data_IF_527180181399
#
_entry.id   IF_527180181399
#
_cell.length_a   1.000
_cell.length_b   1.000
_cell.length_c   1.000
_cell.angle_alpha   90.00
_cell.angle_beta   90.00
_cell.angle_gamma   90.00
#
_symmetry.space_group_name_H-M   'P 1'
#
loop_
_entity.id
_entity.type
_entity.pdbx_description
1 polymer ?
#
# COMPACT_ATOMS: atom_id res chain seq x y z
N UNK A 1 7.44 -38.00 23.37
CA UNK A 1 7.91 -37.32 21.98
C UNK A 1 7.26 -36.40 21.96
N UNK A 2 7.30 -34.50 22.17
CA UNK A 2 6.15 -33.91 21.20
C UNK A 2 7.68 -32.63 21.11
N UNK A 3 8.44 -32.42 20.08
CA UNK A 3 9.71 -31.09 20.41
C UNK A 3 8.62 -29.79 19.78
N UNK A 4 8.47 -29.34 21.04
CA UNK A 4 7.54 -27.74 20.15
C UNK A 4 8.45 -26.29 20.80
N UNK A 5 9.87 -26.15 21.43
CA UNK A 5 10.15 -24.83 21.04
C UNK A 5 10.69 -24.25 20.14
N UNK A 6 11.15 -24.94 19.33
CA UNK A 6 12.29 -24.14 18.23
C UNK A 6 11.23 -23.90 16.84
N UNK A 7 10.02 -24.20 17.04
CA UNK A 7 9.50 -23.63 15.48
C UNK A 7 8.92 -21.84 16.02
N UNK A 8 8.96 -21.55 17.13
CA UNK A 8 8.32 -20.28 17.34
C UNK A 8 9.36 -19.25 17.43
N UNK A 9 10.65 -19.35 16.84
CA UNK A 9 11.97 -18.98 16.49
C UNK A 9 11.54 -18.73 14.85
N UNK A 10 11.40 -19.38 13.86
CA UNK A 10 11.18 -19.53 12.74
C UNK A 10 9.65 -18.61 12.14
N UNK A 11 9.00 -18.56 12.80
CA UNK A 11 6.84 -18.06 12.47
C UNK A 11 7.69 -16.42 12.78
N UNK A 12 7.74 -15.50 11.97
CA UNK A 12 7.95 -14.25 11.35
C UNK A 12 7.13 -13.37 12.41
N UNK A 13 7.10 -12.23 12.76
CA UNK A 13 6.70 -11.40 13.79
C UNK A 13 4.92 -11.69 13.74
N UNK A 14 3.79 -11.88 12.65
CA UNK A 14 2.81 -11.60 12.38
C UNK A 14 2.37 -12.87 12.75
N UNK A 15 3.01 -14.24 12.23
CA UNK A 15 2.60 -15.48 12.70
C UNK A 15 3.13 -15.62 14.20
N UNK A 16 3.79 -15.23 15.04
CA UNK A 16 4.32 -15.26 16.37
C UNK A 16 2.72 -14.64 17.16
N UNK A 17 2.37 -14.00 16.65
CA UNK A 17 1.22 -12.77 17.53
C UNK A 17 0.38 -13.61 17.21
N UNK A 18 -0.41 -14.11 15.80
CA UNK A 18 -1.29 -14.98 15.31
C UNK A 18 -1.41 -16.58 16.26
N UNK A 19 -0.24 -16.88 16.72
CA UNK A 19 -0.26 -18.50 17.34
C UNK A 19 -0.60 -17.67 18.95
N UNK A 20 0.05 -16.20 19.22
CA UNK A 20 -0.17 -15.70 20.84
C UNK A 20 -1.36 -15.86 20.58
N UNK A 21 -2.44 -15.00 19.91
CA UNK A 21 -3.86 -15.15 20.28
C UNK A 21 -5.13 -16.23 20.49
N UNK A 22 -4.27 -17.26 19.06
CA UNK A 22 -4.67 -18.70 19.26
C UNK A 22 -4.71 -19.66 20.46
N UNK A 23 -3.60 -19.40 21.18
CA UNK A 23 -3.13 -20.03 22.42
C UNK A 23 -4.09 -19.30 23.67
N UNK A 24 -4.42 -18.08 23.46
CA UNK A 24 -4.66 -17.31 24.58
C UNK A 24 -6.87 -17.71 24.63
N UNK A 25 -7.13 -17.52 22.82
CA UNK A 25 -8.63 -17.93 22.63
C UNK A 25 -8.61 -19.52 23.86
N UNK A 26 -7.91 -20.56 22.85
CA UNK A 26 -7.78 -21.84 23.37
C UNK A 26 -7.42 -22.15 24.77
N UNK A 27 -6.80 -21.48 25.51
CA UNK A 27 -6.86 -21.54 27.24
C UNK A 27 -8.78 -21.09 27.69
N UNK A 28 -8.93 -19.66 27.48
CA UNK A 28 -10.18 -19.15 27.39
C UNK A 28 -11.17 -19.97 27.36
N UNK A 29 -11.29 -21.17 26.17
CA UNK A 29 -12.06 -21.74 25.92
C UNK A 29 -11.98 -23.17 26.69
N UNK A 30 -11.25 -23.12 26.86
CA UNK A 30 -10.36 -24.70 28.14
C UNK A 30 -11.39 -24.71 29.67
N UNK A 31 -11.32 -22.75 29.93
CA UNK A 31 -11.77 -21.74 31.19
C UNK A 31 -13.12 -22.34 31.23
N UNK A 32 -13.46 -22.21 30.06
CA UNK A 32 -14.93 -22.39 29.66
C UNK A 32 -15.74 -23.56 29.87
N UNK A 33 -14.72 -24.57 29.57
CA UNK A 33 -15.41 -25.78 29.82
C UNK A 33 -15.01 -26.38 30.96
N UNK A 34 -13.97 -26.20 31.99
CA UNK A 34 -14.08 -26.63 33.24
C UNK A 34 -15.43 -25.37 34.31
N UNK A 35 -15.56 -24.54 34.06
CA UNK A 35 -16.95 -23.61 34.51
C UNK A 35 -18.07 -24.86 34.02
N UNK A 36 -18.40 -25.07 32.96
CA UNK A 36 -19.46 -26.29 32.38
C UNK A 36 -19.54 -27.12 33.16
N UNK A 37 -18.49 -27.55 33.56
CA UNK A 37 -18.83 -29.07 34.28
C UNK A 37 -18.68 -28.68 35.48
N UNK A 38 -17.59 -27.56 36.39
CA UNK A 38 -18.76 -26.96 37.78
C UNK A 38 -20.00 -27.08 37.99
N UNK A 39 -20.69 -26.18 37.18
CA UNK A 39 -21.95 -25.92 37.23
C UNK A 39 -22.87 -27.47 37.23
N UNK A 40 -22.50 -28.15 36.33
CA UNK A 40 -22.83 -29.18 36.03
C UNK A 40 -23.10 -30.14 37.10
N UNK A 41 -21.82 -29.75 37.98
CA UNK A 41 -21.38 -30.48 39.75
C UNK A 41 -22.16 -29.91 40.73
N UNK A 42 -23.49 -29.16 40.37
CA UNK A 42 -24.05 -27.79 40.89
C UNK A 42 -23.48 -26.92 41.67
N UNK A 43 -22.19 -26.78 41.30
CA UNK A 43 -21.52 -24.97 41.56
C UNK A 43 -22.72 -24.25 41.33
N UNK A 44 -22.87 -23.01 42.30
CA UNK A 44 -23.55 -21.45 41.93
C UNK A 44 -22.73 -21.14 41.45
N UNK A 45 -22.92 -19.77 40.47
CA UNK A 45 -22.49 -18.92 39.70
C UNK A 45 -22.28 -17.89 39.92
N UNK A 46 -21.28 -16.69 39.71
CA UNK A 46 -21.25 -15.51 39.48
C UNK A 46 -21.80 -14.93 38.15
N UNK A 47 -22.50 -13.34 38.00
CA UNK A 47 -22.55 -12.65 37.07
C UNK A 47 -21.22 -12.37 35.81
N UNK A 48 -19.85 -12.83 36.66
CA UNK A 48 -18.85 -12.21 35.79
C UNK A 48 -18.23 -14.21 35.10
N UNK A 49 -18.97 -14.77 35.75
CA UNK A 49 -18.37 -16.46 35.12
C UNK A 49 -19.93 -16.46 33.69
N UNK A 50 -20.69 -15.97 34.69
CA UNK A 50 -22.13 -16.52 33.00
C UNK A 50 -21.74 -15.36 31.92
N UNK A 51 -20.91 -13.90 31.86
CA UNK A 51 -20.73 -13.46 31.26
C UNK A 51 -19.29 -14.24 30.35
N UNK A 52 -18.74 -14.45 30.92
CA UNK A 52 -17.76 -15.42 30.56
C UNK A 52 -18.17 -16.84 29.76
N UNK A 53 -19.27 -17.59 30.24
CA UNK A 53 -19.88 -18.36 29.17
C UNK A 53 -21.06 -18.36 27.93
N UNK A 54 -21.36 -16.85 28.18
CA UNK A 54 -22.19 -16.29 27.31
C UNK A 54 -21.15 -16.02 25.97
N UNK A 55 -19.53 -15.84 26.13
CA UNK A 55 -18.61 -15.62 25.00
C UNK A 55 -18.03 -17.00 24.88
N UNK A 56 -19.07 -18.08 24.84
CA UNK A 56 -18.57 -19.54 24.62
C UNK A 56 -18.29 -19.09 23.00
N UNK A 57 -19.85 -18.94 22.28
CA UNK A 57 -19.92 -18.93 20.89
C UNK A 57 -19.06 -18.36 20.00
N UNK A 58 -18.57 -16.97 20.35
CA UNK A 58 -17.61 -16.08 19.90
C UNK A 58 -15.92 -16.77 20.28
N UNK A 59 -16.04 -17.19 21.30
CA UNK A 59 -14.84 -18.00 21.71
C UNK A 59 -14.47 -19.00 20.66
N UNK A 60 -15.40 -19.78 20.45
CA UNK A 60 -15.58 -20.99 19.67
C UNK A 60 -15.01 -20.54 18.31
N UNK A 61 -15.64 -19.78 17.91
CA UNK A 61 -16.24 -19.53 15.99
C UNK A 61 -14.61 -18.37 16.08
N UNK A 62 -14.12 -17.53 16.97
CA UNK A 62 -13.04 -16.63 17.01
C UNK A 62 -11.70 -18.06 16.63
N UNK A 63 -11.81 -19.05 17.44
CA UNK A 63 -10.65 -20.44 17.32
C UNK A 63 -10.76 -20.74 15.98
N UNK A 64 -12.07 -21.18 15.69
CA UNK A 64 -12.11 -21.97 13.84
C UNK A 64 -11.66 -20.35 13.02
N UNK A 65 -12.33 -19.91 13.01
CA UNK A 65 -12.18 -18.54 11.74
C UNK A 65 -10.04 -18.44 11.90
N UNK A 66 -9.23 -18.47 13.42
CA UNK A 66 -7.91 -18.25 13.06
C UNK A 66 -7.38 -19.75 12.92
N UNK A 67 -8.20 -20.74 13.12
CA UNK A 67 -7.10 -21.94 12.40
C UNK A 67 -7.24 -22.20 10.67
N UNK A 68 -8.29 -21.50 10.52
CA UNK A 68 -8.93 -21.85 9.05
C UNK A 68 -7.83 -20.47 8.30
N UNK A 69 -7.53 -19.56 8.47
CA UNK A 69 -6.54 -17.95 8.84
C UNK A 69 -5.09 -18.75 8.29
N UNK A 70 -4.71 -19.73 9.42
CA UNK A 70 -3.34 -19.62 9.57
C UNK A 70 -2.70 -20.77 8.08
N UNK A 71 -3.21 -21.23 7.58
CA UNK A 71 -2.51 -21.91 6.49
C UNK A 71 -2.54 -20.84 5.07
N UNK A 72 -3.38 -20.65 4.57
CA UNK A 72 -3.38 -19.38 3.51
C UNK A 72 -2.28 -18.63 4.09
N UNK A 73 -2.49 -17.99 5.43
CA UNK A 73 -1.19 -16.60 5.52
C UNK A 73 -0.05 -17.31 5.85
N UNK A 74 0.29 -19.05 6.06
CA UNK A 74 1.63 -18.92 6.32
C UNK A 74 2.31 -19.32 4.61
N UNK A 75 1.35 -19.88 3.72
CA UNK A 75 2.06 -20.33 2.33
C UNK A 75 2.02 -18.49 1.98
N UNK A 76 1.11 -17.20 2.42
CA UNK A 76 1.68 -16.16 1.20
C UNK A 76 2.98 -15.89 2.07
N UNK A 77 3.01 -15.63 3.35
CA UNK A 77 4.39 -15.80 3.87
C UNK A 77 5.53 -15.62 3.35
N UNK A 78 5.39 -17.56 2.77
CA UNK A 78 6.29 -18.17 1.92
C UNK A 78 6.83 -17.95 0.78
N UNK A 79 5.49 -17.26 -0.16
CA UNK A 79 5.62 -16.82 -0.75
C UNK A 79 6.36 -15.38 -1.17
N UNK A 80 6.12 -14.38 -0.15
CA UNK A 80 6.73 -13.16 -0.21
C UNK A 80 8.34 -13.80 0.27
N UNK A 81 8.63 -14.37 1.05
CA UNK A 81 10.07 -15.04 1.48
C UNK A 81 11.11 -15.24 -0.10
N UNK A 82 10.32 -16.22 -0.74
CA UNK A 82 10.80 -16.53 -1.74
C UNK A 82 10.90 -15.60 -2.76
N UNK A 83 9.84 -15.33 -2.90
CA UNK A 83 10.21 -13.65 -3.54
C UNK A 83 11.36 -12.71 -3.71
N UNK A 84 11.30 -12.20 -2.33
CA UNK A 84 12.65 -11.51 -1.68
C UNK A 84 13.83 -12.12 -1.85
N UNK A 85 13.83 -13.50 -1.93
CA UNK A 85 15.08 -14.09 -1.50
C UNK A 85 15.83 -14.29 -3.15
N UNK A 86 14.64 -14.60 -3.85
CA UNK A 86 15.05 -14.82 -5.95
C UNK A 86 15.37 -13.87 -6.21
N UNK A 87 15.04 -12.26 -5.68
CA UNK A 87 15.28 -10.86 -6.12
C UNK A 87 17.12 -10.68 -5.66
N UNK A 88 17.86 -11.03 -4.58
CA UNK A 88 19.07 -10.45 -4.87
C UNK A 88 19.84 -10.62 -6.05
N UNK A 89 20.86 -9.49 -6.63
CA UNK A 89 21.43 -9.45 -7.46
C UNK A 89 22.83 -10.06 -6.95
N UNK A 90 23.16 -10.71 -7.40
CA UNK A 90 24.85 -11.49 -7.81
C UNK A 90 25.68 -10.21 -7.77
N UNK A 91 26.77 -10.10 -6.94
CA UNK A 91 27.88 -9.30 -6.90
C UNK A 91 28.64 -8.73 -7.85
N UNK A 92 28.19 -7.05 -8.47
CA UNK A 92 28.68 -6.71 -9.92
C UNK A 92 30.98 -6.76 -9.64
N UNK A 93 31.19 -7.04 -10.46
CA UNK A 93 32.43 -6.80 -10.53
C UNK A 93 32.95 -5.41 -10.78
N UNK A 94 33.78 -4.66 -10.05
CA UNK A 94 34.16 -2.78 -10.71
C UNK A 94 34.87 -3.07 -12.19
N UNK A 95 35.02 -2.07 -12.72
CA UNK A 95 36.10 -1.55 -13.19
C UNK A 95 36.15 0.16 -12.97
N UNK A 96 37.65 0.32 -13.08
CA UNK A 96 38.38 1.76 -12.91
C UNK A 96 37.68 2.59 -13.88
N UNK A 97 37.99 3.91 -12.98
CA UNK A 97 37.93 5.51 -13.72
C UNK A 97 39.49 5.10 -14.92
N UNK A 98 39.48 5.79 -15.82
CA UNK A 98 40.19 6.96 -16.08
C UNK A 98 39.74 8.66 -16.38
N UNK A 99 40.47 9.23 -15.74
CA UNK A 99 40.84 10.61 -16.19
C UNK A 99 40.53 11.72 -17.77
N UNK A 100 40.15 12.70 -17.08
CA UNK A 100 39.79 14.34 -17.57
C UNK A 100 40.45 14.66 -19.02
N UNK A 101 39.58 15.11 -19.57
CA UNK A 101 40.16 16.27 -20.87
C UNK A 101 39.08 17.24 -20.92
N UNK A 102 39.57 19.01 -20.40
CA UNK A 102 38.91 19.74 -20.30
C UNK A 102 38.53 20.57 -21.80
N UNK A 103 37.46 20.91 -21.77
CA UNK A 103 37.38 22.31 -22.58
C UNK A 103 35.79 22.62 -23.03
N UNK A 104 35.24 23.90 -22.00
CA UNK A 104 34.39 24.69 -21.96
C UNK A 104 33.53 24.63 -23.54
N UNK A 105 32.02 24.77 -23.47
CA UNK A 105 31.63 25.83 -23.66
C UNK A 105 30.14 25.95 -23.40
N UNK A 106 29.69 27.30 -22.50
CA UNK A 106 28.23 27.61 -21.85
C UNK A 106 27.25 27.85 -22.80
N UNK A 107 26.64 27.08 -23.40
CA UNK A 107 24.78 27.69 -23.38
C UNK A 107 24.16 27.85 -22.37
N UNK A 108 23.92 28.53 -21.59
CA UNK A 108 22.73 28.94 -21.07
C UNK A 108 21.38 28.11 -21.79
N UNK A 109 20.13 27.62 -21.12
CA UNK A 109 19.24 27.76 -21.28
C UNK A 109 18.55 27.25 -20.07
N UNK A 110 18.54 27.92 -19.34
CA UNK A 110 18.07 28.11 -17.47
C UNK A 110 16.32 28.54 -17.80
N UNK A 111 15.80 27.74 -18.37
CA UNK A 111 14.36 28.18 -18.53
C UNK A 111 13.56 26.92 -18.76
N UNK A 112 13.81 25.61 -19.08
CA UNK A 112 12.94 24.45 -19.22
C UNK A 112 12.44 23.86 -18.15
N UNK A 113 13.38 24.38 -16.99
CA UNK A 113 12.89 23.37 -15.37
C UNK A 113 11.20 23.94 -15.06
N UNK A 114 10.55 24.92 -14.72
CA UNK A 114 9.69 25.48 -14.08
C UNK A 114 8.78 25.05 -14.93
N UNK A 115 8.19 25.20 -16.15
CA UNK A 115 7.44 24.44 -16.82
C UNK A 115 7.09 23.13 -16.65
N UNK A 116 8.28 22.39 -16.49
CA UNK A 116 7.69 20.74 -16.51
C UNK A 116 7.37 20.49 -14.79
N UNK A 117 7.89 21.90 -13.96
CA UNK A 117 7.11 21.66 -12.39
C UNK A 117 5.75 21.98 -12.50
N UNK A 118 5.34 23.02 -13.41
CA UNK A 118 4.28 22.97 -13.62
C UNK A 118 3.26 22.11 -14.16
N UNK A 119 3.78 21.76 -14.61
CA UNK A 119 2.96 20.12 -15.60
C UNK A 119 2.94 19.40 -14.60
N UNK A 120 4.18 19.04 -13.41
CA UNK A 120 3.70 17.83 -12.46
C UNK A 120 2.59 18.29 -11.19
N UNK A 121 2.69 19.49 -10.91
CA UNK A 121 1.42 20.16 -10.34
C UNK A 121 0.42 20.28 -10.93
N UNK A 122 0.28 20.70 -12.03
CA UNK A 122 -1.25 20.39 -12.78
C UNK A 122 -1.38 19.02 -12.86
N UNK A 123 -0.58 18.17 -13.32
CA UNK A 123 -1.21 16.74 -13.24
C UNK A 123 -1.56 16.02 -11.72
N UNK A 124 -0.70 16.51 -10.91
CA UNK A 124 -1.17 16.30 -9.79
C UNK A 124 -2.41 16.50 -8.95
N UNK A 125 -2.31 17.56 -9.28
CA UNK A 125 -3.75 18.59 -9.40
C UNK A 125 -5.10 18.23 -9.21
N UNK A 126 -4.94 17.93 -11.02
CA UNK A 126 -6.09 17.31 -11.85
C UNK A 126 -6.23 16.26 -11.73
N UNK A 127 -5.27 15.44 -11.47
CA UNK A 127 -5.65 13.50 -10.86
C UNK A 127 -6.31 13.76 -9.60
N UNK A 128 -5.86 14.13 -8.80
CA UNK A 128 -6.71 14.49 -7.72
C UNK A 128 -8.11 14.95 -7.15
N UNK A 129 -8.37 16.29 -8.30
CA UNK A 129 -9.93 16.84 -8.61
C UNK A 129 -10.85 15.99 -9.06
N UNK A 130 -10.38 15.14 -10.41
CA UNK A 130 -10.95 14.11 -11.25
C UNK A 130 -11.47 12.60 -9.82
N UNK A 131 -10.56 12.42 -9.04
CA UNK A 131 -10.26 10.91 -8.13
C UNK A 131 -12.03 11.30 -7.57
N UNK A 132 -12.89 10.78 -7.68
CA UNK A 132 -14.46 10.39 -7.46
C UNK A 132 -14.39 9.56 -7.07
N UNK A 133 -13.91 8.88 -6.13
CA UNK A 133 -13.66 7.50 -5.06
C UNK A 133 -15.12 7.44 -4.18
N UNK A 134 -16.14 6.05 -4.57
CA UNK A 134 -16.94 6.19 -3.36
C UNK A 134 -17.15 5.47 -2.51
N UNK A 135 -16.40 5.53 -2.09
CA UNK A 135 -15.29 4.75 -0.91
C UNK A 135 -14.59 5.95 0.40
N UNK A 136 -15.25 6.52 1.05
CA UNK A 136 -14.81 7.53 2.16
C UNK A 136 -15.99 8.92 2.62
N UNK A 137 -17.16 8.15 3.12
CA UNK A 137 -17.90 9.23 4.18
C UNK A 137 -17.83 11.27 3.91
N UNK A 138 -17.91 11.54 2.81
CA UNK A 138 -17.80 13.69 2.78
C UNK A 138 -18.50 13.92 1.89
N UNK A 139 -20.00 12.81 1.94
CA UNK A 139 -20.76 13.09 0.04
C UNK A 139 -20.52 14.85 -0.67
N UNK A 140 -20.37 15.78 0.54
CA UNK A 140 -20.28 17.09 -0.40
C UNK A 140 -18.83 17.27 -1.07
N UNK A 141 -17.88 16.40 -0.66
CA UNK A 141 -16.45 16.49 -1.71
C UNK A 141 -16.96 15.56 -2.92
N UNK A 142 -17.70 14.55 -2.98
CA UNK A 142 -17.72 13.89 -3.80
C UNK A 142 -18.64 14.77 -4.70
N UNK A 143 -19.87 15.47 -4.14
CA UNK A 143 -20.23 16.28 -5.00
C UNK A 143 -19.92 17.45 -5.98
N UNK A 144 -18.93 17.91 -4.91
CA UNK A 144 -17.75 19.12 -5.79
C UNK A 144 -16.82 18.21 -6.41
N UNK A 145 -16.82 17.59 -6.52
CA UNK A 145 -15.29 16.79 -7.56
C UNK A 145 -16.69 16.60 -8.71
N UNK A 146 -17.38 15.56 -8.81
CA UNK A 146 -18.97 15.35 -9.74
C UNK A 146 -19.21 16.56 -10.64
N UNK A 147 -19.22 17.78 -9.52
CA UNK A 147 -19.48 18.59 -10.30
C UNK A 147 -18.62 19.52 -11.16
N UNK A 148 -17.21 19.85 -10.85
CA UNK A 148 -16.35 20.06 -11.16
C UNK A 148 -15.77 19.01 -12.75
N UNK A 149 -16.24 18.05 -12.72
CA UNK A 149 -16.07 16.67 -13.86
C UNK A 149 -16.95 17.56 -14.88
N UNK A 150 -18.22 17.52 -14.36
CA UNK A 150 -19.03 18.21 -15.56
C UNK A 150 -18.50 19.44 -16.00
N UNK A 151 -18.14 20.53 -15.42
CA UNK A 151 -17.81 21.56 -15.75
C UNK A 151 -16.98 21.49 -16.87
N UNK A 152 -15.54 20.56 -16.60
CA UNK A 152 -14.67 20.49 -17.39
C UNK A 152 -15.05 19.83 -18.73
N UNK A 153 -16.03 18.92 -18.91
CA UNK A 153 -16.55 18.18 -20.06
C UNK A 153 -17.58 19.42 -20.99
N UNK A 154 -18.21 20.17 -20.40
CA UNK A 154 -18.74 21.20 -21.21
C UNK A 154 -18.18 22.61 -21.07
N UNK A 155 -16.58 22.44 -20.96
CA UNK A 155 -16.18 23.55 -21.22
C UNK A 155 -15.87 24.03 -22.43
N UNK A 156 -15.34 23.26 -23.80
CA UNK A 156 -15.31 22.93 -25.42
C UNK A 156 -16.20 23.19 -25.92
N UNK A 157 -17.85 22.96 -25.50
CA UNK A 157 -19.09 22.64 -25.89
C UNK A 157 -19.65 24.20 -26.41
N UNK A 158 -18.84 25.50 -26.10
CA UNK A 158 -19.42 26.75 -26.42
C UNK A 158 -18.20 26.91 -27.53
N UNK A 159 -17.40 26.35 -28.03
CA UNK A 159 -16.28 26.73 -29.08
C UNK A 159 -16.95 25.60 -30.51
N UNK A 160 -17.51 25.98 -31.56
CA UNK A 160 -17.68 24.95 -32.70
C UNK A 160 -17.72 24.16 -33.35
N UNK A 161 -16.17 24.23 -33.04
CA UNK A 161 -14.76 23.78 -33.92
C UNK A 161 -14.27 22.93 -33.45
N UNK A 162 -14.35 22.04 -32.01
CA UNK A 162 -13.29 20.87 -31.53
C UNK A 162 -14.38 19.92 -31.73
N UNK A 163 -13.88 18.69 -32.60
CA UNK A 163 -13.74 17.40 -33.20
C UNK A 163 -13.05 16.32 -31.99
N UNK A 164 -12.81 17.05 -30.93
CA UNK A 164 -11.76 16.25 -30.14
C UNK A 164 -12.07 16.51 -28.71
N UNK A 165 -13.75 16.21 -28.35
CA UNK A 165 -14.25 16.86 -26.61
C UNK A 165 -13.48 15.62 -25.86
N UNK A 166 -13.65 16.43 -25.04
CA UNK A 166 -13.04 15.53 -23.53
C UNK A 166 -14.05 14.60 -23.29
N UNK A 167 -13.75 13.16 -23.02
CA UNK A 167 -14.66 12.28 -22.72
C UNK A 167 -14.67 11.92 -20.79
N UNK A 168 -15.24 11.22 -20.85
CA UNK A 168 -15.08 11.17 -19.07
C UNK A 168 -13.91 10.15 -18.47
N UNK A 169 -13.89 8.94 -19.76
CA UNK A 169 -13.12 8.32 -19.40
C UNK A 169 -11.12 8.75 -19.59
N UNK A 170 -11.38 10.47 -20.44
CA UNK A 170 -10.08 10.61 -20.39
C UNK A 170 -9.74 11.10 -18.84
N UNK A 171 -10.69 12.15 -18.11
CA UNK A 171 -10.76 12.24 -16.93
C UNK A 171 -10.45 11.23 -15.94
N UNK A 172 -10.92 9.96 -15.88
CA UNK A 172 -10.79 9.00 -15.41
C UNK A 172 -8.91 8.64 -15.67
N UNK A 173 -8.67 8.64 -16.75
CA UNK A 173 -7.28 8.47 -17.56
C UNK A 173 -6.06 9.05 -16.60
N UNK A 174 -6.29 10.40 -16.39
CA UNK A 174 -6.14 11.70 -15.86
C UNK A 174 -5.95 11.33 -14.04
N UNK A 175 -6.89 10.70 -13.95
CA UNK A 175 -7.41 10.29 -12.49
C UNK A 175 -6.12 9.27 -11.56
N UNK A 176 -6.12 8.05 -12.70
CA UNK A 176 -5.71 6.80 -12.30
C UNK A 176 -4.01 7.12 -12.76
N UNK A 177 -3.78 8.36 -13.87
CA UNK A 177 -2.38 8.24 -13.72
C UNK A 177 -1.85 9.70 -12.50
N UNK A 178 -2.71 10.21 -12.42
CA UNK A 178 -2.60 11.00 -10.68
C UNK A 178 -2.26 10.12 -9.62
N UNK A 179 -3.09 8.93 -9.15
CA UNK A 179 -3.22 8.26 -8.24
C UNK A 179 -2.10 7.50 -8.67
N UNK A 180 -1.57 6.69 -9.47
CA UNK A 180 -0.17 6.02 -9.97
C UNK A 180 0.86 6.88 -9.25
N UNK A 181 0.60 8.29 -9.62
CA UNK A 181 1.77 9.18 -9.55
C UNK A 181 1.63 9.68 -8.17
N UNK A 182 1.01 9.00 -6.82
CA UNK A 182 1.06 8.73 -5.75
C UNK A 182 0.95 7.57 -4.73
N UNK A 183 1.02 6.60 -5.45
CA UNK A 183 1.29 5.20 -4.62
C UNK A 183 1.32 4.60 -4.47
N UNK A 184 2.09 3.63 -2.84
CA UNK A 184 3.13 3.26 -2.46
C UNK A 184 2.58 1.63 -2.92
N UNK A 185 3.60 0.66 -3.12
CA UNK A 185 3.77 -0.86 -3.23
C UNK A 185 3.38 -1.55 -2.09
N UNK A 186 2.53 -2.43 -1.86
CA UNK A 186 2.08 -3.42 -0.74
C UNK A 186 4.08 -3.51 -0.20
N UNK A 187 4.70 -4.14 -0.96
CA UNK A 187 5.79 -5.13 -0.77
C UNK A 187 7.08 -4.21 -0.58
N UNK A 188 7.41 -2.82 -0.59
CA UNK A 188 8.55 -2.20 -0.33
C UNK A 188 8.74 -2.22 1.13
N UNK A 189 10.41 -2.64 1.31
CA UNK A 189 11.36 -2.66 2.38
C UNK A 189 11.72 -1.18 2.01
N UNK A 190 11.96 -0.56 1.92
CA UNK A 190 12.80 0.84 1.37
C UNK A 190 12.24 1.59 2.34
N UNK A 191 13.20 1.77 2.88
CA UNK A 191 12.91 3.35 4.00
C UNK A 191 12.47 4.39 3.46
N UNK A 192 11.95 5.33 3.97
CA UNK A 192 10.64 6.41 3.47
C UNK A 192 11.69 7.55 2.67
N UNK A 193 13.16 7.66 3.98
CA UNK A 193 14.48 8.14 2.97
C UNK A 193 14.87 7.61 1.62
N UNK A 194 14.90 6.34 1.15
CA UNK A 194 15.92 5.87 -0.04
C UNK A 194 14.22 6.17 -0.96
N UNK A 195 12.98 5.62 -0.30
CA UNK A 195 12.14 6.22 -1.56
C UNK A 195 11.93 7.39 -2.28
N UNK A 196 12.12 8.91 -1.20
CA UNK A 196 11.92 9.98 -1.49
C UNK A 196 13.20 10.36 -2.21
N UNK A 197 14.69 9.73 -1.91
CA UNK A 197 15.42 10.03 -3.37
C UNK A 197 15.28 9.81 -4.47
N UNK A 198 14.95 8.21 -4.68
CA UNK A 198 14.29 7.47 -5.81
C UNK A 198 13.63 8.43 -6.41
N UNK A 199 12.21 8.85 -5.95
CA UNK A 199 11.03 9.66 -6.46
C UNK A 199 11.84 11.21 -7.31
N UNK A 200 12.61 11.57 -6.49
CA UNK A 200 13.46 13.00 -6.76
C UNK A 200 14.16 12.44 -8.10
N UNK A 201 15.34 11.05 -8.32
CA UNK A 201 15.88 10.73 -9.19
C UNK A 201 14.85 10.57 -10.66
N UNK A 202 14.03 10.34 -10.42
CA UNK A 202 13.18 9.63 -11.34
C UNK A 202 11.97 11.19 -11.90
N UNK A 203 11.18 11.49 -10.85
CA UNK A 203 11.52 13.14 -11.55
C UNK A 203 12.72 13.86 -12.32
N UNK A 204 13.48 14.13 -11.87
CA UNK A 204 14.53 14.40 -12.55
C UNK A 204 14.89 14.00 -14.04
N UNK A 205 14.95 12.49 -14.27
CA UNK A 205 14.35 11.75 -15.57
C UNK A 205 13.58 12.24 -16.20
N UNK A 206 12.02 12.27 -16.14
CA UNK A 206 10.93 12.88 -16.83
C UNK A 206 11.29 14.25 -17.37
N UNK A 207 11.83 14.94 -16.02
CA UNK A 207 12.19 16.49 -16.57
C UNK A 207 13.14 16.60 -17.20
N UNK A 208 13.82 15.49 -17.61
CA UNK A 208 14.93 15.45 -18.74
C UNK A 208 14.44 14.67 -19.92
N UNK A 209 13.25 14.63 -19.90
CA UNK A 209 12.09 14.01 -21.48
C UNK A 209 13.33 12.59 -21.69
N UNK A 210 13.73 11.41 -20.53
CA UNK A 210 14.96 10.52 -20.88
C UNK A 210 13.44 9.07 -21.03
N UNK A 211 13.66 8.55 -22.06
CA UNK A 211 13.13 7.50 -22.84
C UNK A 211 13.38 6.26 -21.40
N UNK A 212 14.62 6.62 -20.23
CA UNK A 212 14.81 5.29 -19.54
C UNK A 212 13.67 4.64 -19.02
N UNK A 213 13.75 3.21 -19.43
CA UNK A 213 12.22 2.42 -18.55
C UNK A 213 12.20 2.61 -17.54
N UNK A 214 11.51 2.98 -16.77
CA UNK A 214 10.63 2.89 -15.32
C UNK A 214 10.76 1.38 -15.31
N UNK A 215 11.83 1.12 -14.25
CA UNK A 215 11.82 -0.90 -14.18
C UNK A 215 10.73 -1.27 -14.02
N UNK A 216 10.31 -2.01 -14.20
CA UNK A 216 8.60 -2.71 -13.76
C UNK A 216 8.88 -3.36 -11.80
N UNK A 217 9.86 -3.33 -11.62
CA UNK A 217 9.91 -3.30 -9.96
C UNK A 217 9.99 -1.84 -9.29
N UNK A 218 9.13 -1.28 -10.00
CA UNK A 218 9.15 0.61 -9.64
C UNK A 218 7.83 1.18 -10.56
N UNK A 219 7.12 0.57 -11.22
CA UNK A 219 5.59 1.22 -11.30
C UNK A 219 4.64 0.69 -10.22
N UNK A 220 5.76 -0.52 -9.37
CA UNK A 220 4.90 -0.50 -8.04
C UNK A 220 5.46 0.67 -6.90
N UNK A 221 7.08 0.90 -7.22
CA UNK A 221 7.57 1.21 -5.63
C UNK A 221 7.99 3.08 -5.72
N UNK A 222 7.02 3.66 -6.44
CA UNK A 222 7.18 5.48 -6.56
C UNK A 222 5.94 5.80 -5.87
N UNK A 223 6.22 6.61 -4.81
CA UNK A 223 5.66 7.53 -4.63
C UNK A 223 4.26 7.10 -2.98
N UNK A 224 5.20 7.75 -1.74
CA UNK A 224 4.04 8.26 -0.92
C UNK A 224 5.04 9.25 0.52
N UNK A 225 5.33 10.38 -0.62
CA UNK A 225 5.61 11.64 0.18
C UNK A 225 5.15 12.97 -0.27
N UNK A 226 3.90 13.12 0.31
CA UNK A 226 3.40 14.86 -0.06
C UNK A 226 2.35 14.72 0.92
N UNK A 227 1.78 13.74 2.02
CA UNK A 227 0.41 14.40 2.39
C UNK A 227 0.40 13.91 3.73
N UNK A 228 1.80 14.44 4.40
CA UNK A 228 1.95 14.45 5.99
C UNK A 228 3.06 15.69 6.19
N UNK A 229 2.98 17.13 5.58
CA UNK A 229 3.19 17.99 6.70
C UNK A 229 2.06 19.28 6.42
#
# INVERSE_FOLDING_TARGET
>A
MASTPVQEAADGPVLSLFNKRLRALKKKYNRILQMEESIAQGKPINKEQEEVLRSKPFVSAAIDELEKLRAPLSSALSEELDLTLCRQPQPQPQPSSPSVSDSTENHESQEGGDGAVEDLLNLLYFGSLFDVKPQVDFTATILSRAHERGCCLTYDTVTDEATDLLEDRDLDLISMLGGLLVSWPPHSSLSHKNALQKCIEHTKLWLSNSDSPITPMLVSHVLFICLLF
#
